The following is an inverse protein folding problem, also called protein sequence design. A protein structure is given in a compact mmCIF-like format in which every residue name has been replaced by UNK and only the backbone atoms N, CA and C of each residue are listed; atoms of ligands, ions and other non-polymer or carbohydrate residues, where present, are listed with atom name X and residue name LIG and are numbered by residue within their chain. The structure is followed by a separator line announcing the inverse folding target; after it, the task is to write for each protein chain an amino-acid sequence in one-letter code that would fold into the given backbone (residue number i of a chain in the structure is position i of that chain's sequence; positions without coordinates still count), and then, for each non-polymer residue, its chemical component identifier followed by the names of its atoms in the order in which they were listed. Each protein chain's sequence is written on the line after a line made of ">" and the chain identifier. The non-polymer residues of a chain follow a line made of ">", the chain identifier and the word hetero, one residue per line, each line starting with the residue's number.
data_IF_533424453111
#
_entry.id   IF_533424453111
#
_cell.length_a   1.000
_cell.length_b   1.000
_cell.length_c   1.000
_cell.angle_alpha   90.00
_cell.angle_beta   90.00
_cell.angle_gamma   90.00
#
_symmetry.space_group_name_H-M   'P 1'
#
loop_
_entity.id
_entity.type
_entity.pdbx_description
1 polymer ?
#
# COMPACT_ATOMS: atom_id res chain seq x y z
N UNK A 1 -9.02 -13.76 -11.12
CA UNK A 1 -8.90 -14.29 -9.71
C UNK A 1 -8.34 -16.23 -10.82
N UNK A 2 -9.57 -16.48 -11.68
CA UNK A 2 -9.49 -18.03 -12.31
C UNK A 2 -8.22 -18.42 -12.74
N UNK A 3 -7.76 -17.48 -13.43
CA UNK A 3 -5.99 -17.80 -14.02
C UNK A 3 -5.27 -17.57 -13.31
N UNK A 4 -5.17 -16.74 -12.25
CA UNK A 4 -3.69 -16.83 -11.20
C UNK A 4 -4.31 -18.18 -10.44
N UNK A 5 -5.43 -18.16 -10.03
CA UNK A 5 -5.71 -19.91 -8.53
C UNK A 5 -5.05 -20.65 -9.45
N UNK A 6 -5.54 -21.19 -10.99
CA UNK A 6 -4.65 -21.99 -11.36
C UNK A 6 -3.40 -21.81 -11.85
N UNK A 7 -2.83 -21.00 -11.98
CA UNK A 7 -1.13 -20.99 -11.81
C UNK A 7 -0.72 -21.13 -10.23
N UNK A 8 -1.33 -20.62 -9.30
CA UNK A 8 -0.99 -21.01 -7.95
C UNK A 8 -1.04 -22.33 -7.81
N UNK A 9 -1.87 -23.16 -8.36
CA UNK A 9 -2.33 -24.58 -7.82
C UNK A 9 -1.03 -25.48 -8.55
N UNK A 10 -0.63 -25.21 -9.96
CA UNK A 10 0.57 -25.71 -10.75
C UNK A 10 1.46 -25.67 -9.95
N UNK A 11 1.71 -24.44 -9.44
CA UNK A 11 3.13 -23.75 -8.78
C UNK A 11 3.53 -24.34 -7.28
N UNK A 12 2.24 -24.30 -6.48
CA UNK A 12 2.23 -25.05 -4.94
C UNK A 12 2.32 -24.22 -4.63
N UNK A 13 1.77 -22.88 -4.84
CA UNK A 13 2.20 -21.83 -4.05
C UNK A 13 0.56 -21.41 -3.49
N UNK A 14 0.84 -20.72 -2.40
CA UNK A 14 -0.79 -19.85 -1.86
C UNK A 14 -1.33 -18.31 -2.83
N UNK A 15 -2.45 -18.69 -3.03
CA UNK A 15 -2.97 -17.13 -3.75
C UNK A 15 -3.77 -16.36 -2.74
N UNK A 16 -3.07 -15.45 -2.54
CA UNK A 16 -3.53 -14.35 -1.57
C UNK A 16 -5.01 -13.30 -2.84
N UNK A 17 -6.18 -13.22 -2.08
CA UNK A 17 -6.72 -11.84 -2.13
C UNK A 17 -6.65 -10.56 -1.83
N UNK A 18 -6.16 -9.21 -2.35
CA UNK A 18 -6.12 -8.46 -1.49
C UNK A 18 -7.09 -7.31 -1.94
N UNK A 19 -7.57 -6.87 -1.11
CA UNK A 19 -8.83 -5.83 -1.70
C UNK A 19 -8.38 -4.67 -2.02
N UNK A 20 -9.36 -3.51 -2.29
CA UNK A 20 -9.02 -2.30 -3.13
C UNK A 20 -9.23 -0.88 -1.80
N UNK A 21 -10.10 -1.82 -1.30
CA UNK A 21 -10.90 -0.17 -0.12
C UNK A 21 -11.13 0.42 -0.86
N UNK A 22 -12.19 1.41 0.27
CA UNK A 22 -12.46 2.52 -0.36
C UNK A 22 -11.69 3.71 -0.17
N UNK A 23 -11.80 3.75 -1.15
CA UNK A 23 -10.34 5.62 -1.22
C UNK A 23 -11.20 6.68 -2.32
N UNK A 24 -11.15 8.12 -1.91
CA UNK A 24 -11.47 8.48 -2.80
C UNK A 24 -10.40 8.88 -4.33
N UNK A 25 -10.84 8.81 -5.22
CA UNK A 25 -9.56 8.49 -6.26
C UNK A 25 -10.57 9.57 -7.12
N UNK A 26 -9.03 10.28 -8.27
CA UNK A 26 -9.55 11.39 -8.90
C UNK A 26 -10.38 10.57 -10.06
N UNK A 27 -10.81 10.89 -11.37
CA UNK A 27 -11.45 10.93 -12.55
C UNK A 27 -11.29 12.02 -13.38
N UNK A 28 -10.31 11.86 -14.45
CA UNK A 28 -10.18 13.04 -15.11
C UNK A 28 -11.37 12.41 -16.89
N UNK A 29 -11.51 13.34 -16.80
CA UNK A 29 -12.15 13.10 -18.21
C UNK A 29 -12.39 14.08 -19.68
N UNK A 30 -12.64 13.95 -20.72
CA UNK A 30 -12.24 15.00 -21.71
C UNK A 30 -11.36 14.22 -22.72
N UNK A 31 -10.76 15.18 -23.46
CA UNK A 31 -9.65 14.60 -24.40
C UNK A 31 -8.54 14.11 -23.99
N UNK A 32 -8.10 12.87 -24.58
CA UNK A 32 -6.74 11.77 -24.67
C UNK A 32 -5.55 12.39 -23.21
N UNK A 33 -5.87 13.21 -22.88
CA UNK A 33 -4.67 13.75 -21.86
C UNK A 33 -4.83 13.12 -20.26
N UNK A 34 -4.11 11.78 -19.98
CA UNK A 34 -4.06 11.24 -18.51
C UNK A 34 -3.81 12.02 -17.88
N UNK A 35 -3.58 13.41 -17.17
CA UNK A 35 -3.08 14.35 -16.87
C UNK A 35 -3.10 15.37 -16.67
N UNK A 36 -3.80 15.96 -15.78
CA UNK A 36 -4.16 18.09 -15.55
C UNK A 36 -2.61 18.35 -15.12
N UNK A 37 -1.82 19.51 -15.53
CA UNK A 37 -0.91 20.19 -15.00
C UNK A 37 -1.69 21.24 -14.31
N UNK A 38 -1.30 21.47 -12.85
CA UNK A 38 -1.76 22.82 -12.14
C UNK A 38 -0.73 23.44 -11.66
N UNK A 39 -1.04 24.96 -11.47
CA UNK A 39 -0.13 26.02 -10.89
C UNK A 39 -0.47 26.30 -9.55
N UNK A 40 0.09 26.57 -8.70
CA UNK A 40 -0.01 27.68 -7.09
C UNK A 40 -0.55 28.89 -8.16
N UNK A 41 -2.04 29.22 -7.40
CA UNK A 41 -3.03 30.40 -7.71
C UNK A 41 -3.86 29.66 -8.93
N UNK A 42 -3.90 28.91 -9.27
CA UNK A 42 -4.69 28.62 -10.46
C UNK A 42 -6.58 27.55 -9.70
N UNK A 43 -7.26 28.70 -10.36
CA UNK A 43 -8.59 28.23 -9.98
C UNK A 43 -9.25 27.57 -10.82
N UNK A 44 -9.51 26.04 -10.31
CA UNK A 44 -10.32 24.88 -10.96
C UNK A 44 -11.75 24.43 -10.42
N UNK A 45 -12.37 23.63 -11.35
CA UNK A 45 -13.23 22.96 -10.47
C UNK A 45 -13.45 21.70 -10.56
N UNK A 46 -13.88 20.87 -9.70
CA UNK A 46 -14.10 19.78 -9.39
C UNK A 46 -15.30 18.98 -9.22
N UNK A 47 -16.00 18.63 -10.47
CA UNK A 47 -17.46 18.35 -11.06
C UNK A 47 -17.95 17.10 -9.86
N UNK A 48 -19.10 17.62 -9.15
CA UNK A 48 -19.96 16.27 -8.28
C UNK A 48 -20.34 15.17 -9.54
N UNK A 49 -20.42 15.54 -10.39
CA UNK A 49 -21.10 14.59 -10.96
C UNK A 49 -20.34 14.24 -12.31
N UNK A 50 -19.39 13.44 -12.92
CA UNK A 50 -19.10 13.37 -14.08
C UNK A 50 -19.89 13.33 -15.25
N UNK A 51 -19.87 14.14 -16.07
CA UNK A 51 -20.74 13.82 -17.16
C UNK A 51 -20.33 13.08 -18.46
N UNK A 52 -20.18 12.36 -18.21
CA UNK A 52 -20.01 11.52 -20.33
C UNK A 52 -20.08 12.08 -21.19
N UNK A 53 -21.02 13.05 -21.30
CA UNK A 53 -21.65 13.92 -22.32
C UNK A 53 -20.90 15.32 -23.24
N UNK A 54 -20.13 15.97 -21.82
CA UNK A 54 -19.41 16.90 -22.06
C UNK A 54 -17.64 17.04 -22.80
N UNK A 55 -17.24 17.27 -23.92
CA UNK A 55 -16.43 17.35 -24.70
C UNK A 55 -15.28 18.09 -23.47
N UNK A 56 -15.50 18.63 -23.09
CA UNK A 56 -14.91 20.00 -21.96
C UNK A 56 -14.50 18.67 -20.67
N UNK A 57 -12.77 18.85 -20.89
CA UNK A 57 -11.44 18.46 -20.22
C UNK A 57 -11.67 18.64 -18.53
N UNK A 58 -12.40 17.82 -17.54
CA UNK A 58 -12.56 18.10 -16.29
C UNK A 58 -12.28 17.25 -15.36
N UNK A 59 -12.18 17.24 -14.03
CA UNK A 59 -12.13 16.33 -12.83
C UNK A 59 -13.46 16.22 -12.26
N UNK A 60 -13.29 15.04 -11.84
CA UNK A 60 -14.03 14.29 -10.67
C UNK A 60 -13.48 13.59 -9.62
N UNK A 61 -14.38 13.44 -8.31
CA UNK A 61 -13.91 12.32 -7.47
C UNK A 61 -15.01 11.16 -7.48
N UNK A 62 -14.17 10.01 -7.36
CA UNK A 62 -14.86 8.72 -6.94
C UNK A 62 -14.89 8.32 -5.43
N UNK A 63 -15.77 8.10 -5.08
CA UNK A 63 -16.96 8.21 -5.12
C UNK A 63 -17.65 9.36 -5.31
N UNK A 64 -18.81 9.70 -6.11
CA UNK A 64 -18.92 11.02 -6.33
C UNK A 64 -19.75 11.80 -5.29
N UNK A 65 -20.38 10.90 -4.19
CA UNK A 65 -21.26 11.42 -2.83
C UNK A 65 -20.23 12.20 -2.00
N UNK A 66 -18.93 11.90 -1.79
CA UNK A 66 -17.82 12.48 -1.03
C UNK A 66 -18.03 14.12 -0.99
N UNK A 67 -18.06 14.29 -2.35
CA UNK A 67 -17.85 16.15 -2.65
C UNK A 67 -18.85 16.54 -1.68
N UNK A 68 -19.79 16.36 -1.84
CA UNK A 68 -20.75 16.41 -0.76
C UNK A 68 -20.87 16.82 0.27
N UNK A 69 -20.03 15.86 0.95
CA UNK A 69 -19.67 15.69 2.53
C UNK A 69 -18.22 16.88 2.87
N UNK A 70 -17.48 17.50 1.48
CA UNK A 70 -16.75 18.59 1.38
C UNK A 70 -16.58 19.91 1.81
N UNK A 71 -16.58 20.87 2.72
CA UNK A 71 -17.08 21.85 3.26
C UNK A 71 -15.66 22.94 2.39
N UNK A 72 -16.67 23.98 2.84
CA UNK A 72 -15.29 25.15 2.15
C UNK A 72 -13.72 24.94 3.02
N UNK A 73 -12.72 25.90 2.92
CA UNK A 73 -11.79 26.02 3.87
C UNK A 73 -10.63 24.89 3.53
N UNK A 74 -11.40 23.27 3.82
CA UNK A 74 -10.62 21.95 3.52
C UNK A 74 -9.15 21.90 2.69
N UNK A 75 -8.34 21.44 2.72
CA UNK A 75 -7.17 21.39 1.90
C UNK A 75 -7.21 19.43 1.38
N UNK A 76 -7.25 19.49 -0.35
CA UNK A 76 -7.12 18.06 -1.09
C UNK A 76 -5.54 18.27 -1.42
N UNK A 77 -5.35 16.94 -1.35
CA UNK A 77 -4.06 17.00 -1.55
C UNK A 77 -4.25 15.56 -3.06
N UNK A 78 -3.84 15.54 -4.31
CA UNK A 78 -3.73 15.04 -5.13
C UNK A 78 -2.73 13.95 -5.31
N UNK A 79 -2.93 12.61 -4.97
CA UNK A 79 -1.50 11.68 -5.04
C UNK A 79 -0.62 12.14 -3.81
N UNK A 80 0.70 11.45 -3.74
CA UNK A 80 1.59 11.35 -2.89
C UNK A 80 2.29 12.94 -3.23
N UNK A 81 2.73 13.16 -4.23
CA UNK A 81 3.55 14.67 -4.76
C UNK A 81 2.40 15.27 -5.46
N UNK A 82 1.56 15.23 -5.56
CA UNK A 82 0.36 15.76 -6.48
C UNK A 82 0.36 17.25 -5.98
N UNK A 83 -0.49 17.97 -6.89
CA UNK A 83 -1.23 19.35 -6.64
C UNK A 83 -1.86 19.07 -4.75
N UNK A 84 -1.81 20.71 -4.30
CA UNK A 84 -2.89 20.36 -2.95
C UNK A 84 -3.62 21.65 -3.52
N UNK A 85 -4.62 21.52 -3.16
CA UNK A 85 -5.61 22.98 -3.45
C UNK A 85 -6.68 22.69 -2.05
N UNK A 86 -6.85 24.04 -1.85
CA UNK A 86 -8.07 24.65 -1.18
C UNK A 86 -9.60 24.95 -1.54
N UNK A 87 -10.51 24.00 -1.28
CA UNK A 87 -11.73 24.75 -1.70
C UNK A 87 -12.31 25.70 -1.04
N UNK A 88 -12.49 26.79 -1.94
CA UNK A 88 -13.33 28.05 -1.42
C UNK A 88 -14.54 27.85 -2.01
N UNK A 89 -15.53 27.60 -2.89
CA UNK A 89 -16.42 27.43 -2.62
C UNK A 89 -17.40 26.25 -3.13
N UNK A 90 -18.30 25.36 -1.94
CA UNK A 90 -19.77 24.31 -1.98
C UNK A 90 -20.10 24.75 -3.53
N UNK A 91 -20.73 24.44 -4.45
CA UNK A 91 -21.93 24.65 -5.18
C UNK A 91 -22.45 23.40 -5.85
N UNK A 92 -23.80 22.95 -5.61
CA UNK A 92 -24.72 22.33 -5.82
C UNK A 92 -24.12 21.39 -7.15
N UNK A 93 -23.29 21.97 -8.48
CA UNK A 93 -22.47 20.91 -9.28
C UNK A 93 -21.47 20.65 -9.58
N UNK A 94 -20.88 21.46 -8.38
CA UNK A 94 -19.32 21.50 -8.42
C UNK A 94 -18.14 21.97 -7.23
N UNK A 95 -17.21 21.68 -7.10
CA UNK A 95 -16.27 21.94 -5.79
C UNK A 95 -15.54 23.06 -6.53
N UNK A 96 -15.50 24.33 -6.39
CA UNK A 96 -14.08 25.18 -6.68
C UNK A 96 -12.91 25.66 -5.67
N UNK A 97 -11.82 25.30 -6.40
CA UNK A 97 -11.06 25.10 -5.82
C UNK A 97 -9.62 26.19 -6.26
N UNK A 98 -8.85 26.36 -5.02
CA UNK A 98 -7.66 27.27 -5.42
C UNK A 98 -6.63 26.11 -5.06
N UNK A 99 -5.53 26.37 -6.55
CA UNK A 99 -3.99 25.23 -6.08
C UNK A 99 -3.16 26.31 -5.11
N UNK A 100 -2.70 25.41 -4.27
CA UNK A 100 -2.25 26.48 -2.88
C UNK A 100 -0.86 25.53 -3.36
N UNK A 101 -0.11 24.65 -3.44
CA UNK A 101 0.91 24.02 -4.12
C UNK A 101 0.57 23.39 -5.32
N UNK A 102 1.18 23.89 -6.50
CA UNK A 102 0.93 23.19 -7.81
C UNK A 102 1.79 22.03 -8.26
N UNK A 103 1.23 21.13 -8.84
CA UNK A 103 1.05 20.08 -9.24
C UNK A 103 0.78 19.37 -10.80
N UNK A 104 0.84 17.78 -10.77
CA UNK A 104 0.09 16.94 -11.72
C UNK A 104 -1.25 16.06 -10.70
N UNK A 105 -1.75 16.53 -11.06
CA UNK A 105 -3.13 15.63 -11.09
C UNK A 105 -3.47 14.34 -12.57
N UNK A 106 -3.35 12.98 -11.75
CA UNK A 106 -3.45 12.10 -12.42
C UNK A 106 -4.62 11.81 -12.70
N UNK A 107 -5.03 11.07 -13.57
CA UNK A 107 -6.12 10.09 -13.82
C UNK A 107 -6.44 8.87 -12.55
N UNK A 108 -7.18 8.21 -11.55
CA UNK A 108 -7.56 7.23 -10.84
C UNK A 108 -6.23 7.19 -9.96
N UNK A 109 -5.78 8.71 -9.20
CA UNK A 109 -4.80 8.83 -8.29
C UNK A 109 -5.76 9.03 -7.02
N UNK A 110 -4.86 8.19 -5.71
CA UNK A 110 -5.82 9.00 -4.61
C UNK A 110 -5.99 10.01 -4.19
N UNK A 111 -6.86 10.59 -3.38
CA UNK A 111 -7.18 12.06 -2.69
C UNK A 111 -7.82 11.97 -1.46
N UNK A 112 -6.65 12.66 -0.80
CA UNK A 112 -6.68 13.17 0.30
C UNK A 112 -7.44 14.05 0.98
N UNK A 113 -8.39 14.50 2.48
CA UNK A 113 -8.26 15.37 2.55
C UNK A 113 -7.58 16.01 4.27
N UNK A 114 -7.13 16.90 3.61
CA UNK A 114 -5.36 17.00 4.78
C UNK A 114 -6.50 17.59 6.16
N UNK A 115 -5.96 16.82 7.54
CA UNK A 115 -6.41 17.34 8.56
C UNK A 115 -8.20 17.00 8.48
N UNK A 116 -8.58 16.28 7.96
CA UNK A 116 -10.30 16.24 8.32
C UNK A 116 -10.81 14.15 7.58
N UNK A 117 -11.67 14.08 8.62
CA UNK A 117 -11.70 12.14 7.79
C UNK A 117 -13.23 12.29 7.28
N UNK A 118 -12.86 11.52 6.12
CA UNK A 118 -13.88 11.25 5.55
C UNK A 118 -14.48 9.67 5.78
N UNK A 119 -15.31 9.25 6.41
CA UNK A 119 -16.06 8.21 6.22
C UNK A 119 -16.44 7.52 5.14
N UNK A 120 -15.51 6.88 4.55
CA UNK A 120 -15.96 6.00 3.42
C UNK A 120 -16.54 4.18 4.10
N UNK A 121 -16.82 3.57 3.27
CA UNK A 121 -17.29 1.97 3.83
C UNK A 121 -15.87 1.38 3.57
N UNK A 122 -16.16 0.33 4.63
CA UNK A 122 -14.98 -0.75 4.23
C UNK A 122 -14.28 -1.20 2.97
N UNK A 123 -15.87 -2.02 2.48
CA UNK A 123 -15.47 -2.25 0.94
C UNK A 123 -16.20 -1.64 -0.16
N UNK A 124 -15.51 -1.85 -1.11
CA UNK A 124 -16.73 -1.27 -2.11
C UNK A 124 -17.09 -2.43 -2.99
N UNK A 125 -17.96 -2.54 -3.81
CA UNK A 125 -18.57 -3.34 -4.32
C UNK A 125 -18.01 -4.49 -4.88
N UNK A 126 -17.31 -3.68 -5.51
CA UNK A 126 -16.46 -4.57 -6.52
C UNK A 126 -15.34 -5.71 -5.56
N UNK A 127 -14.93 -5.29 -4.18
CA UNK A 127 -14.34 -5.77 -3.23
C UNK A 127 -15.10 -7.15 -2.96
N UNK A 128 -16.31 -6.74 -2.81
CA UNK A 128 -17.70 -7.68 -1.85
C UNK A 128 -17.74 -8.72 -3.49
N UNK A 129 -17.81 -8.66 -4.33
CA UNK A 129 -17.93 -9.98 -5.69
C UNK A 129 -16.47 -10.25 -5.97
N UNK A 130 -15.44 -9.52 -5.54
CA UNK A 130 -13.98 -10.84 -4.99
C UNK A 130 -14.01 -11.60 -4.07
N UNK A 131 -14.77 -11.22 -3.00
CA UNK A 131 -14.61 -11.82 -1.81
C UNK A 131 -15.82 -13.26 -1.92
N UNK A 132 -16.82 -12.69 -2.96
CA UNK A 132 -17.71 -14.16 -3.30
C UNK A 132 -16.86 -14.85 -4.10
N UNK A 133 -16.14 -14.15 -5.43
CA UNK A 133 -14.95 -15.30 -6.32
C UNK A 133 -14.38 -16.19 -5.34
N UNK A 134 -13.50 -15.48 -4.36
CA UNK A 134 -12.49 -15.70 -3.80
C UNK A 134 -13.29 -17.13 -2.94
N UNK A 135 -14.08 -17.17 -2.01
CA UNK A 135 -14.71 -17.90 -1.69
C UNK A 135 -14.72 -19.32 -2.60
N UNK A 136 -15.97 -18.84 -3.99
CA UNK A 136 -15.91 -20.13 -4.28
C UNK A 136 -14.88 -20.44 -5.72
N UNK A 137 -13.56 -20.11 -5.18
CA UNK A 137 -12.03 -20.47 -5.89
C UNK A 137 -11.12 -21.31 -4.93
N UNK A 138 -11.75 -21.02 -3.49
CA UNK A 138 -10.94 -21.31 -1.68
C UNK A 138 -9.65 -21.15 -2.31
N UNK A 139 -9.69 -19.54 -2.25
CA UNK A 139 -9.17 -18.23 -2.15
C UNK A 139 -9.39 -18.30 -0.29
N UNK A 140 -8.17 -18.67 0.62
CA UNK A 140 -8.52 -18.16 1.78
C UNK A 140 -7.60 -16.85 2.41
N UNK A 141 -6.30 -16.84 1.66
CA UNK A 141 -5.37 -15.63 2.35
C UNK A 141 -6.61 -14.03 1.61
N UNK A 142 -7.11 -13.76 2.61
CA UNK A 142 -7.53 -12.47 2.02
C UNK A 142 -7.14 -10.98 3.13
N UNK A 143 -6.46 -10.24 2.29
CA UNK A 143 -6.14 -9.08 2.62
C UNK A 143 -6.35 -7.36 2.65
N UNK A 144 -6.96 -6.76 4.25
CA UNK A 144 -8.02 -6.10 3.73
C UNK A 144 -7.30 -5.01 3.84
N UNK A 145 -7.31 -4.13 2.39
CA UNK A 145 -6.99 -2.79 2.52
C UNK A 145 -7.84 -1.97 3.40
N UNK A 146 -6.94 -0.61 3.83
CA UNK A 146 -7.55 0.20 4.98
C UNK A 146 -8.59 -0.02 6.05
N UNK A 147 -7.66 -1.45 6.49
CA UNK A 147 -8.82 -1.86 7.69
C UNK A 147 -8.63 -1.42 8.91
N UNK A 148 -10.04 -0.65 9.46
CA UNK A 148 -10.28 0.36 10.08
C UNK A 148 -11.25 0.09 11.36
N UNK A 149 -11.64 -1.38 10.95
CA UNK A 149 -12.97 -1.74 11.51
C UNK A 149 -12.97 -3.34 12.18
N UNK A 150 -12.74 -4.27 13.65
CA UNK A 150 -13.51 -5.34 13.28
C UNK A 150 -15.21 -5.86 12.59
N UNK A 151 -15.53 -5.20 12.64
CA UNK A 151 -16.91 -5.47 11.38
C UNK A 151 -16.16 -5.72 10.16
N UNK A 152 -14.91 -5.47 9.67
CA UNK A 152 -14.43 -5.33 8.06
C UNK A 152 -14.05 -6.93 8.28
N UNK A 153 -13.27 -7.35 9.09
CA UNK A 153 -12.45 -8.49 9.30
C UNK A 153 -13.62 -9.80 9.57
N UNK A 154 -14.86 -9.72 10.48
CA UNK A 154 -15.34 -10.03 10.63
C UNK A 154 -16.27 -10.24 9.43
N UNK A 155 -16.92 -9.42 8.59
CA UNK A 155 -17.48 -9.50 7.41
C UNK A 155 -16.36 -10.81 6.09
N UNK A 156 -15.44 -10.10 6.37
CA UNK A 156 -14.25 -11.19 5.05
C UNK A 156 -14.41 -13.12 6.15
N UNK A 157 -14.70 -12.72 7.02
CA UNK A 157 -14.45 -14.22 8.10
C UNK A 157 -16.29 -14.72 7.92
N UNK A 158 -17.49 -14.43 7.59
CA UNK A 158 -18.05 -14.71 7.29
C UNK A 158 -18.27 -15.15 6.07
N UNK A 159 -17.75 -14.10 4.98
CA UNK A 159 -17.94 -14.43 3.21
C UNK A 159 -17.28 -15.56 2.48
N UNK A 160 -16.36 -15.41 3.31
CA UNK A 160 -14.51 -16.33 3.08
C UNK A 160 -14.63 -17.38 3.97
N UNK A 161 -15.19 -18.67 3.11
CA UNK A 161 -14.82 -20.44 4.35
C UNK A 161 -13.44 -19.91 4.32
N UNK A 162 -12.91 -20.29 5.90
CA UNK A 162 -11.44 -20.81 6.19
C UNK A 162 -11.11 -19.47 6.02
N UNK A 163 -11.05 -18.14 5.89
CA UNK A 163 -10.18 -16.86 5.42
C UNK A 163 -9.56 -16.69 6.98
N UNK A 164 -8.52 -16.50 6.32
CA UNK A 164 -7.30 -16.03 7.26
C UNK A 164 -7.05 -14.62 6.88
N UNK A 165 -7.64 -13.88 7.34
CA UNK A 165 -7.43 -12.46 7.50
C UNK A 165 -5.82 -11.63 8.26
N UNK A 166 -5.51 -11.40 6.97
CA UNK A 166 -4.30 -10.09 7.10
C UNK A 166 -4.97 -8.91 7.25
N UNK A 167 -4.93 -8.19 7.96
CA UNK A 167 -4.94 -6.97 8.49
C UNK A 167 -4.44 -5.88 7.77
N UNK A 168 -4.43 -4.79 6.86
CA UNK A 168 -3.55 -3.81 6.37
C UNK A 168 -3.63 -2.50 6.72
N UNK A 169 -2.40 -2.18 7.72
CA UNK A 169 -2.41 -0.58 8.58
C UNK A 169 -2.02 0.05 7.52
N UNK A 170 -2.73 1.19 7.23
CA UNK A 170 -2.96 2.44 6.15
C UNK A 170 -3.65 3.23 6.37
N UNK A 171 -3.46 3.38 7.44
CA UNK A 171 -4.57 4.85 8.05
C UNK A 171 -4.41 5.30 9.35
N UNK A 172 -4.48 6.68 10.11
CA UNK A 172 -4.46 6.77 10.88
C UNK A 172 -5.82 6.32 11.92
N UNK A 173 -6.60 5.87 11.09
CA UNK A 173 -7.86 4.93 11.69
C UNK A 173 -7.51 3.81 12.05
N UNK A 174 -6.28 3.52 11.57
CA UNK A 174 -6.22 1.76 11.85
C UNK A 174 -5.11 2.08 13.28
N UNK A 175 -4.42 2.61 13.10
CA UNK A 175 -3.48 2.71 14.22
C UNK A 175 -4.01 3.03 15.47
N UNK A 176 -5.47 4.09 15.69
CA UNK A 176 -6.45 3.92 16.27
C UNK A 176 -7.00 3.25 17.11
N UNK A 177 -7.10 2.25 16.10
CA UNK A 177 -8.00 0.69 16.52
C UNK A 177 -6.91 -0.62 16.43
N UNK A 178 -5.76 -0.12 16.29
CA UNK A 178 -4.62 -1.24 16.11
C UNK A 178 -4.79 -2.70 17.09
N UNK A 179 -5.18 -2.18 18.35
CA UNK A 179 -5.74 -3.34 19.52
C UNK A 179 -6.60 -4.00 18.95
N UNK A 180 -7.73 -3.34 18.86
CA UNK A 180 -8.85 -4.23 18.15
C UNK A 180 -8.91 -5.11 17.08
N UNK A 181 -8.04 -4.10 15.93
CA UNK A 181 -7.71 -4.99 14.34
C UNK A 181 -6.53 -6.14 15.00
N UNK A 182 -5.79 -6.21 15.75
CA UNK A 182 -4.51 -7.53 16.04
C UNK A 182 -5.26 -8.81 16.90
N UNK A 183 -6.35 -8.02 17.59
CA UNK A 183 -7.11 -9.24 18.52
C UNK A 183 -7.83 -10.04 17.14
N UNK A 184 -8.74 -9.52 16.03
CA UNK A 184 -9.52 -10.07 15.99
C UNK A 184 -8.99 -10.73 13.76
N UNK A 185 -7.66 -10.14 13.93
CA UNK A 185 -6.68 -10.46 12.48
C UNK A 185 -6.61 -11.89 12.73
N UNK A 186 -5.43 -12.35 11.93
CA UNK A 186 -4.79 -13.49 11.54
C UNK A 186 -3.51 -12.91 11.72
N UNK A 187 -3.50 -12.24 10.59
CA UNK A 187 -2.09 -10.95 10.76
C UNK A 187 -2.23 -10.05 10.36
N UNK A 188 -1.21 -9.20 10.70
CA UNK A 188 -1.02 -7.82 10.24
C UNK A 188 0.14 -7.60 9.26
N UNK A 189 0.11 -6.61 8.26
CA UNK A 189 0.43 -6.09 7.13
C UNK A 189 0.54 -4.39 7.56
N UNK A 190 1.90 -3.88 7.30
CA UNK A 190 2.44 -2.50 7.20
C UNK A 190 2.38 -2.30 6.09
N UNK A 191 1.47 -1.27 5.65
CA UNK A 191 1.68 -0.86 4.16
C UNK A 191 2.36 0.51 3.85
N UNK A 192 3.78 0.84 4.03
CA UNK A 192 4.17 2.47 4.25
C UNK A 192 3.82 3.28 3.40
N UNK A 193 3.64 2.64 2.32
CA UNK A 193 3.28 3.67 1.21
C UNK A 193 1.93 4.68 1.85
N UNK A 194 1.05 3.61 1.56
CA UNK A 194 -0.12 4.00 1.68
C UNK A 194 -0.55 5.05 3.44
N UNK A 195 0.18 4.63 4.31
CA UNK A 195 0.68 5.13 5.51
C UNK A 195 1.49 6.26 5.29
N UNK A 196 1.92 6.79 5.00
CA UNK A 196 2.92 7.82 4.07
C UNK A 196 2.00 8.96 3.98
N UNK A 197 0.77 8.29 3.29
CA UNK A 197 -0.02 9.36 3.21
C UNK A 197 -1.18 9.78 4.41
N UNK A 198 -1.51 9.49 5.53
CA UNK A 198 -1.48 9.56 6.20
C UNK A 198 -1.42 10.28 8.18
N UNK A 199 0.19 9.95 7.73
CA UNK A 199 0.72 10.51 8.92
C UNK A 199 1.76 11.50 8.11
N UNK A 200 3.12 11.97 8.92
CA UNK A 200 4.36 12.15 9.04
C UNK A 200 5.46 11.35 8.32
N UNK A 201 5.95 11.17 7.10
CA UNK A 201 6.84 10.20 6.39
C UNK A 201 7.85 10.19 8.08
N UNK A 202 8.53 11.10 8.89
CA UNK A 202 9.34 10.92 9.54
C UNK A 202 8.59 10.27 11.21
N UNK A 203 7.37 10.22 10.81
CA UNK A 203 6.24 9.27 11.98
C UNK A 203 6.52 7.89 11.71
N UNK A 204 6.27 7.48 10.54
CA UNK A 204 7.10 6.07 9.69
C UNK A 204 8.03 4.79 10.84
N UNK A 205 8.73 5.67 10.92
CA UNK A 205 9.41 4.70 11.34
C UNK A 205 9.31 4.53 13.04
N UNK A 206 8.75 5.01 13.57
CA UNK A 206 8.03 4.86 15.47
C UNK A 206 6.63 4.62 15.05
N UNK A 207 5.87 4.36 13.94
CA UNK A 207 4.32 3.62 13.76
C UNK A 207 5.03 2.12 13.33
N UNK A 208 5.90 2.08 12.26
CA UNK A 208 6.24 0.59 12.19
C UNK A 208 6.14 -0.42 13.78
N UNK A 209 7.81 0.55 14.65
CA UNK A 209 7.46 -0.45 15.38
C UNK A 209 6.44 -0.44 16.57
N UNK A 210 5.83 0.39 16.50
CA UNK A 210 4.75 0.62 17.54
C UNK A 210 3.89 -0.80 17.33
N UNK A 211 3.04 -0.70 15.71
CA UNK A 211 2.81 -1.60 14.87
C UNK A 211 3.25 -2.89 15.37
N UNK A 212 4.35 -3.40 14.89
CA UNK A 212 5.34 -4.70 15.10
C UNK A 212 5.03 -4.61 16.61
N UNK A 213 5.08 -4.34 17.48
CA UNK A 213 5.34 -4.25 18.81
C UNK A 213 3.42 -5.10 19.37
N UNK A 214 2.88 -4.48 18.56
CA UNK A 214 1.24 -4.50 19.42
C UNK A 214 1.04 -5.90 18.55
N UNK A 215 1.53 -5.82 17.47
CA UNK A 215 0.78 -7.55 16.42
C UNK A 215 1.59 -8.38 17.42
N UNK A 216 3.05 -8.17 17.73
CA UNK A 216 3.46 -9.36 18.65
C UNK A 216 3.06 -9.32 20.23
N UNK A 217 2.21 -8.41 20.81
CA UNK A 217 1.34 -8.59 22.32
C UNK A 217 0.35 -9.30 21.82
N UNK A 218 -0.53 -9.14 20.91
CA UNK A 218 -1.41 -10.10 20.08
C UNK A 218 -1.06 -11.71 19.59
N UNK A 219 0.13 -12.26 19.32
CA UNK A 219 0.71 -13.27 19.14
C UNK A 219 0.73 -13.16 17.79
N UNK A 220 0.22 -12.39 16.62
CA UNK A 220 -0.20 -12.22 15.54
C UNK A 220 1.47 -11.76 14.52
N UNK A 221 1.35 -12.48 13.25
CA UNK A 221 2.17 -12.09 12.46
C UNK A 221 2.26 -10.98 11.90
N UNK A 222 3.31 -10.20 11.85
CA UNK A 222 3.11 -8.95 11.07
C UNK A 222 4.65 -8.50 9.83
N UNK A 223 4.00 -8.42 8.74
CA UNK A 223 4.13 -8.34 7.61
C UNK A 223 4.66 -6.93 7.29
N UNK A 224 5.80 -5.91 6.79
CA UNK A 224 6.41 -5.31 6.31
C UNK A 224 6.06 -4.72 4.85
N UNK A 225 5.38 -4.74 3.83
CA UNK A 225 5.70 -4.12 2.82
C UNK A 225 5.66 -2.17 2.47
N UNK A 226 6.14 -2.14 0.95
CA UNK A 226 6.57 -1.24 0.34
C UNK A 226 7.56 -0.22 0.70
N UNK A 227 8.26 0.20 -0.85
CA UNK A 227 9.53 0.41 -0.31
C UNK A 227 10.71 0.25 0.28
N UNK A 228 10.47 -1.21 0.09
CA UNK A 228 11.83 -2.42 0.06
C UNK A 228 13.06 -2.48 -0.55
N UNK A 229 13.26 -2.21 -1.96
CA UNK A 229 13.77 -2.44 -2.65
C UNK A 229 13.57 -1.53 -4.00
N UNK A 230 13.05 -0.75 -3.43
CA UNK A 230 12.93 0.58 -4.43
C UNK A 230 13.74 1.15 -5.48
N UNK A 231 14.98 1.03 -5.58
CA UNK A 231 16.23 1.09 -6.27
C UNK A 231 15.87 -0.11 -7.31
N UNK A 232 16.25 -0.95 -7.16
CA UNK A 232 15.77 -2.16 -8.13
C UNK A 232 14.64 -1.93 -9.21
N UNK A 233 13.84 -1.05 -8.80
CA UNK A 233 12.73 -1.09 -9.87
C UNK A 233 13.18 -0.23 -11.35
N UNK A 234 14.48 0.20 -10.80
CA UNK A 234 15.30 1.18 -12.37
C UNK A 234 17.01 0.65 -12.09
N UNK A 235 17.33 0.44 -10.86
CA UNK A 235 18.72 0.04 -10.78
C UNK A 235 19.19 -1.06 -10.76
N UNK A 236 20.46 -1.39 -10.86
CA UNK A 236 20.68 -3.22 -11.19
C UNK A 236 20.95 -3.65 -9.42
N UNK A 237 21.06 -2.76 -8.89
CA UNK A 237 21.45 -2.96 -6.87
C UNK A 237 20.90 -2.26 -6.21
N UNK A 238 20.80 -3.23 -4.90
CA UNK A 238 19.99 -2.58 -3.86
C UNK A 238 20.97 -1.09 -3.14
N UNK A 239 20.52 -0.29 -2.58
CA UNK A 239 21.34 0.44 -1.85
C UNK A 239 21.60 0.12 -0.34
N UNK A 240 22.50 0.43 0.35
CA UNK A 240 22.69 -0.22 1.44
C UNK A 240 22.13 0.46 2.40
N UNK A 241 21.23 1.12 2.31
CA UNK A 241 19.90 1.77 3.70
C UNK A 241 19.01 1.33 3.30
N UNK A 242 18.45 0.76 2.21
CA UNK A 242 17.41 -0.26 1.97
C UNK A 242 17.79 -2.15 2.42
N UNK A 243 18.93 -2.41 2.30
CA UNK A 243 19.45 -3.87 3.02
C UNK A 243 19.40 -3.21 4.64
N UNK A 244 20.15 -2.30 5.04
CA UNK A 244 19.80 -2.10 6.53
C UNK A 244 18.50 -1.94 6.77
N UNK A 245 17.63 -1.50 6.10
CA UNK A 245 15.80 -1.81 6.50
C UNK A 245 15.29 -2.94 6.46
N UNK A 246 15.70 -3.87 5.91
CA UNK A 246 14.96 -4.77 5.79
C UNK A 246 15.75 -5.66 7.36
N UNK A 247 16.78 -5.53 7.65
CA UNK A 247 17.40 -5.80 8.88
C UNK A 247 16.90 -5.87 9.95
N UNK A 248 16.70 -4.08 9.85
CA UNK A 248 16.55 -3.37 10.86
C UNK A 248 14.75 -3.61 11.37
N UNK A 249 14.36 -4.19 10.09
CA UNK A 249 12.55 -4.71 9.93
C UNK A 249 12.73 -6.31 10.93
N UNK A 250 13.68 -7.07 10.21
CA UNK A 250 13.26 -8.20 10.97
C UNK A 250 14.23 -8.39 12.67
N UNK A 251 15.14 -7.44 13.17
CA UNK A 251 15.27 -7.11 14.63
C UNK A 251 14.02 -6.60 15.30
N UNK A 252 13.37 -5.55 14.75
CA UNK A 252 12.24 -5.14 15.21
C UNK A 252 10.98 -6.27 15.89
N UNK A 253 11.09 -7.38 15.02
CA UNK A 253 10.21 -8.79 15.19
C UNK A 253 9.28 -8.69 14.70
N UNK A 254 9.27 -8.13 12.78
CA UNK A 254 8.61 -8.30 11.85
C UNK A 254 8.63 -9.94 11.34
N UNK A 255 7.43 -10.44 11.34
CA UNK A 255 7.48 -11.73 10.79
C UNK A 255 7.48 -12.22 9.65
N UNK A 256 7.90 -11.29 8.70
CA UNK A 256 8.27 -11.07 7.19
C UNK A 256 8.29 -9.93 6.07
N UNK A 257 8.95 -9.95 5.11
CA UNK A 257 8.65 -8.91 3.90
C UNK A 257 7.86 -9.43 3.03
N UNK A 258 7.05 -8.11 2.63
CA UNK A 258 6.56 -8.04 1.62
C UNK A 258 6.93 -7.35 0.15
N UNK A 259 7.07 -8.13 -0.82
CA UNK A 259 7.79 -7.37 -2.01
C UNK A 259 6.62 -6.76 -2.86
N UNK A 260 6.63 -5.46 -3.38
CA UNK A 260 5.40 -4.57 -3.82
C UNK A 260 5.79 -3.96 -5.66
N UNK A 261 6.27 -3.22 -5.67
CA UNK A 261 6.71 -2.93 -6.94
C UNK A 261 7.45 -3.02 -7.71
N UNK A 262 8.60 -3.46 -6.66
CA UNK A 262 9.56 -3.62 -7.01
C UNK A 262 9.62 -5.69 -7.81
N UNK A 263 8.55 -5.94 -7.52
CA UNK A 263 8.01 -7.34 -8.22
C UNK A 263 7.29 -7.29 -9.42
N UNK A 264 6.10 -6.02 -9.03
CA UNK A 264 5.33 -6.23 -9.80
C UNK A 264 5.81 -5.45 -11.29
N UNK A 265 6.36 -4.13 -11.16
CA UNK A 265 6.62 -3.34 -12.21
C UNK A 265 8.45 -3.30 -12.50
N UNK A 266 9.30 -3.95 -11.65
CA UNK A 266 10.49 -3.99 -11.55
C UNK A 266 11.08 -4.49 -12.90
N UNK A 267 12.58 -4.58 -13.09
CA UNK A 267 12.92 -5.38 -14.13
C UNK A 267 13.31 -6.66 -13.45
N UNK A 268 13.68 -6.29 -12.36
CA UNK A 268 14.49 -7.67 -11.53
C UNK A 268 13.80 -7.95 -10.75
N UNK A 269 12.46 -9.10 -11.01
CA UNK A 269 11.46 -9.42 -9.23
C UNK A 269 12.17 -10.46 -9.27
N UNK A 270 12.94 -11.03 -9.84
CA UNK A 270 13.66 -12.64 -9.08
C UNK A 270 14.56 -11.84 -8.12
N UNK A 271 15.48 -11.10 -8.64
CA UNK A 271 16.48 -10.82 -7.74
C UNK A 271 16.38 -10.15 -6.43
N UNK A 272 14.76 -9.47 -6.62
CA UNK A 272 14.51 -8.60 -5.67
C UNK A 272 14.17 -9.95 -4.49
N UNK A 273 13.16 -10.74 -5.05
CA UNK A 273 13.06 -11.91 -4.05
C UNK A 273 14.50 -12.56 -3.23
N UNK A 274 15.77 -12.52 -4.10
CA UNK A 274 16.92 -13.64 -3.97
C UNK A 274 17.35 -12.76 -3.11
N UNK A 275 17.60 -11.56 -2.85
CA UNK A 275 17.99 -10.70 -1.69
C UNK A 275 17.48 -10.50 -0.45
N UNK A 276 15.78 -10.64 -0.75
CA UNK A 276 15.19 -10.86 0.54
C UNK A 276 15.72 -12.06 1.11
N UNK A 277 15.72 -13.15 0.67
CA UNK A 277 15.53 -14.29 1.56
C UNK A 277 17.05 -14.82 1.60
N UNK A 278 18.33 -14.32 0.95
CA UNK A 278 19.94 -14.27 1.52
C UNK A 278 19.74 -13.03 2.63
N UNK A 279 19.33 -12.28 3.18
CA UNK A 279 19.33 -11.58 4.14
C UNK A 279 18.36 -12.00 5.42
N UNK A 280 18.06 -12.43 4.93
CA UNK A 280 17.06 -13.40 5.90
C UNK A 280 17.49 -14.55 6.40
N UNK A 281 18.30 -15.46 5.66
CA UNK A 281 19.11 -16.47 6.10
C UNK A 281 20.62 -15.71 7.06
N UNK A 282 20.90 -14.84 6.69
CA UNK A 282 21.77 -14.13 6.85
C UNK A 282 21.56 -13.77 8.87
N UNK A 283 20.61 -13.04 8.42
CA UNK A 283 20.01 -12.35 9.67
C UNK A 283 19.79 -13.98 10.89
N UNK A 284 19.40 -14.74 10.04
CA UNK A 284 19.11 -16.16 11.36
C UNK A 284 20.51 -16.51 11.57
N UNK A 285 21.62 -16.42 10.96
CA UNK A 285 23.14 -16.95 10.94
C UNK A 285 23.47 -16.05 12.16
N UNK A 286 23.58 -14.49 11.92
CA UNK A 286 23.22 -13.61 13.06
C UNK A 286 22.84 -13.83 14.06
N UNK A 287 21.95 -14.12 14.17
CA UNK A 287 21.24 -13.91 15.80
C UNK A 287 21.87 -15.10 16.72
N UNK A 288 22.44 -16.45 16.07
CA UNK A 288 22.99 -17.38 16.53
C UNK A 288 24.64 -17.45 16.64
N UNK A 289 24.93 -16.57 16.00
CA UNK A 289 26.50 -15.57 16.20
C UNK A 289 27.47 -16.62 15.02
N UNK A 290 26.99 -17.27 14.10
CA UNK A 290 27.49 -18.11 13.32
C UNK A 290 27.61 -16.96 12.09
N UNK A 291 27.07 -15.90 12.16
CA UNK A 291 27.50 -14.80 10.62
C UNK A 291 28.87 -14.59 10.63
N UNK A 292 29.55 -14.52 11.91
CA UNK A 292 30.80 -14.18 11.54
C UNK A 292 31.70 -14.88 12.20
N UNK A 293 31.55 -16.52 12.26
CA UNK A 293 32.12 -17.52 13.02
C UNK A 293 33.18 -17.91 11.96
N UNK A 294 32.82 -17.54 10.56
CA UNK A 294 33.58 -17.77 9.00
C UNK A 294 34.72 -16.81 8.65
N UNK A 295 34.48 -15.37 9.48
CA UNK A 295 35.56 -13.83 9.10
C UNK A 295 36.77 -14.51 8.63
N UNK A 296 37.47 -15.77 9.04
CA UNK A 296 38.71 -16.26 8.94
C UNK A 296 39.02 -16.81 7.29
N UNK A 297 37.66 -16.79 6.61
CA UNK A 297 37.58 -17.35 5.18
C UNK A 297 37.06 -16.41 4.62
N UNK A 298 37.79 -14.75 4.23
CA UNK A 298 37.33 -13.35 3.54
C UNK A 298 37.33 -14.28 1.58
N UNK A 299 37.78 -15.36 1.43
CA UNK A 299 37.48 -16.05 0.23
C UNK A 299 35.86 -15.86 -0.52
N UNK A 300 35.30 -16.96 0.68
CA UNK A 300 34.16 -17.51 0.70
C UNK A 300 32.92 -16.58 0.03
N UNK A 301 33.06 -15.77 0.90
CA UNK A 301 32.05 -14.24 0.91
C UNK A 301 32.11 -13.37 -0.87
N UNK A 302 33.03 -13.22 -0.35
CA UNK A 302 33.35 -12.58 -1.69
C UNK A 302 33.01 -13.28 -3.17
N UNK A 303 33.52 -14.13 -3.40
CA UNK A 303 33.57 -15.27 -4.20
C UNK A 303 31.87 -15.51 -4.63
N UNK A 304 31.48 -16.13 -3.68
CA UNK A 304 29.89 -16.12 -3.50
C UNK A 304 28.60 -15.26 -3.98
N UNK A 305 29.49 -14.12 -3.56
CA UNK A 305 28.49 -12.60 -3.90
C UNK A 305 29.15 -12.18 -5.26
N UNK A 306 30.84 -12.53 -5.67
CA UNK A 306 30.84 -12.37 -7.29
C UNK A 306 29.76 -13.30 -7.87
N UNK A 307 29.71 -14.51 -7.73
CA UNK A 307 28.75 -15.26 -8.84
C UNK A 307 27.54 -14.79 -8.68
N UNK A 308 26.95 -14.56 -7.43
CA UNK A 308 25.63 -13.87 -7.58
C UNK A 308 25.66 -12.44 -8.27
N UNK A 309 26.70 -11.54 -8.37
CA UNK A 309 26.14 -10.36 -9.06
C UNK A 309 26.56 -11.03 -10.21
N UNK A 310 27.18 -11.99 -10.91
CA UNK A 310 27.56 -12.01 -12.15
C UNK A 310 26.86 -12.93 -12.85
N UNK A 311 25.75 -13.68 -12.42
CA UNK A 311 24.93 -14.46 -12.81
C UNK A 311 23.81 -13.65 -13.81
N UNK A 312 23.88 -12.31 -13.20
CA UNK A 312 22.69 -11.07 -13.80
C UNK A 312 23.23 -10.58 -15.01
N UNK A 313 24.44 -10.89 -16.07
CA UNK A 313 24.48 -10.35 -17.16
C UNK A 313 24.29 -10.98 -17.82
#
# INVERSE_FOLDING_TARGET
>A
LYQYQEIAKKLNIKLGLDTEGAQMRTNIYGKKEKYLQIRKGDIFKINKRSTKKDDTKGISLYPNYVCDKLEENLKIRFDFNGAIAIIKKNYKDHLECMCTNGGLIGNNKGVDILNHYIDLPDFTEKDKEALEIANSLGIEEIFISFCKSTKAINFVKKTVRNAKVTSKIESKMSIHKLDDICNFSDAILIDRGDLTREINIMDIPFAQRGIIKTAKKYNKPCYVATNILESLIKDNLPTRAELNDIVGTLEMGASGIVLAAETAIGHKPILCAEIVNELIHRYKLYQVGLLFADIERDEITDKEMRVWLNRND
#
